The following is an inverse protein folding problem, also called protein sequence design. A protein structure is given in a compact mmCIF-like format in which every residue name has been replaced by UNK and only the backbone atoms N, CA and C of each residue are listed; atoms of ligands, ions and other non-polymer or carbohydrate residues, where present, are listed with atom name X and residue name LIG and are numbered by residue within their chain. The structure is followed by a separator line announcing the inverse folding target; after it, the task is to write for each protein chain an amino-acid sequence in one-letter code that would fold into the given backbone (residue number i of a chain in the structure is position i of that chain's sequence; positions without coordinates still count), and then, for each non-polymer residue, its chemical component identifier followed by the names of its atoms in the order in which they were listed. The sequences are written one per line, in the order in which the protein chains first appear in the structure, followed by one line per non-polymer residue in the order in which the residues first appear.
data_IF_410028584911
#
_entry.id   IF_410028584911
#
_cell.length_a   1.000
_cell.length_b   1.000
_cell.length_c   1.000
_cell.angle_alpha   90.00
_cell.angle_beta   90.00
_cell.angle_gamma   90.00
#
_symmetry.space_group_name_H-M   'P 1'
#
loop_
_entity.id
_entity.type
_entity.pdbx_description
1 polymer ?
#
# COMPACT_ATOMS: atom_id res chain seq x y z
N UNK A 1 -25.75 -44.27 45.67
CA UNK A 1 -26.69 -44.02 46.12
C UNK A 1 -26.47 -42.15 46.28
N UNK A 2 -27.19 -41.36 45.07
CA UNK A 2 -27.24 -40.36 45.25
C UNK A 2 -27.92 -39.85 43.69
N UNK A 3 -28.94 -40.49 43.17
CA UNK A 3 -30.26 -38.63 43.19
C UNK A 3 -29.86 -37.55 42.44
N UNK A 4 -29.80 -37.82 41.08
CA UNK A 4 -30.60 -36.61 40.54
C UNK A 4 -30.92 -35.21 41.15
N UNK A 5 -30.12 -33.80 40.46
CA UNK A 5 -31.55 -32.91 40.79
C UNK A 5 -30.52 -31.90 40.09
N UNK A 6 -31.00 -31.33 38.86
CA UNK A 6 -30.70 -29.68 38.70
C UNK A 6 -30.26 -28.90 39.19
N UNK A 7 -29.03 -28.25 38.35
CA UNK A 7 -29.57 -26.63 37.79
C UNK A 7 -29.02 -26.73 36.47
N UNK A 8 -29.94 -26.49 36.01
CA UNK A 8 -29.83 -25.43 34.44
C UNK A 8 -28.84 -25.00 34.23
N UNK A 9 -28.13 -24.73 33.11
CA UNK A 9 -27.54 -23.53 32.54
C UNK A 9 -27.17 -23.81 30.97
N UNK A 10 -27.62 -22.35 30.17
CA UNK A 10 -27.87 -22.15 28.80
C UNK A 10 -28.04 -23.22 27.67
N UNK A 11 -29.08 -23.42 27.37
CA UNK A 11 -29.25 -23.74 26.36
C UNK A 11 -28.57 -22.56 24.75
N UNK A 12 -28.00 -22.64 24.25
CA UNK A 12 -27.80 -21.70 23.20
C UNK A 12 -28.32 -22.63 21.86
N UNK A 13 -29.11 -22.36 21.02
CA UNK A 13 -29.92 -23.11 19.52
C UNK A 13 -29.09 -22.36 18.80
N UNK A 14 -28.59 -23.20 18.04
CA UNK A 14 -28.02 -23.27 16.80
C UNK A 14 -29.08 -22.73 15.86
N UNK A 15 -29.14 -21.76 15.39
CA UNK A 15 -30.09 -21.13 14.26
C UNK A 15 -29.72 -21.32 12.76
N UNK A 16 -30.13 -22.26 11.75
CA UNK A 16 -29.90 -22.46 10.36
C UNK A 16 -30.15 -21.04 9.82
N UNK A 17 -29.16 -20.61 9.07
CA UNK A 17 -29.40 -19.74 8.20
C UNK A 17 -30.01 -19.95 6.87
N UNK A 18 -31.49 -19.28 6.72
CA UNK A 18 -32.13 -19.74 5.35
C UNK A 18 -31.74 -18.67 4.51
N UNK A 19 -31.04 -19.44 3.22
CA UNK A 19 -31.05 -18.86 1.93
C UNK A 19 -32.10 -18.43 1.34
N UNK A 20 -32.34 -16.79 1.51
CA UNK A 20 -33.96 -17.08 0.27
C UNK A 20 -33.26 -16.21 -1.10
N UNK A 21 -33.26 -16.96 -2.13
CA UNK A 21 -33.57 -17.00 -3.26
C UNK A 21 -34.71 -16.46 -3.97
N UNK A 22 -35.22 -14.72 -4.23
CA UNK A 22 -35.94 -14.34 -4.86
C UNK A 22 -35.67 -13.59 -6.44
N UNK A 23 -35.92 -14.58 -7.34
CA UNK A 23 -35.44 -14.24 -8.86
C UNK A 23 -36.93 -14.48 -9.19
N UNK A 24 -37.52 -13.66 -10.26
CA UNK A 24 -38.60 -13.56 -11.29
C UNK A 24 -39.96 -12.57 -10.45
N UNK A 25 -40.51 -11.68 -10.82
CA UNK A 25 -40.48 -11.10 -12.46
C UNK A 25 -41.69 -10.56 -12.63
N UNK A 26 -41.64 -9.45 -13.55
CA UNK A 26 -42.82 -9.04 -14.16
C UNK A 26 -42.91 -7.67 -15.16
N UNK A 27 -42.28 -7.90 -16.34
CA UNK A 27 -41.92 -7.00 -17.66
C UNK A 27 -43.94 -6.33 -17.51
N UNK A 28 -43.97 -5.17 -18.44
CA UNK A 28 -45.06 -4.52 -18.88
C UNK A 28 -45.43 -3.46 -17.57
N UNK A 29 -45.19 -2.30 -18.00
CA UNK A 29 -45.55 -1.82 -19.57
C UNK A 29 -46.03 -0.45 -19.45
N UNK A 30 -45.83 0.78 -19.13
CA UNK A 30 -46.39 2.23 -19.47
C UNK A 30 -45.48 3.06 -20.14
N UNK A 31 -46.14 3.35 -21.61
CA UNK A 31 -45.78 4.28 -22.20
C UNK A 31 -46.25 5.19 -22.04
N UNK A 32 -45.43 6.45 -21.78
CA UNK A 32 -45.83 8.09 -22.02
C UNK A 32 -44.35 8.37 -22.10
N UNK A 33 -44.19 8.91 -23.87
CA UNK A 33 -43.24 9.61 -23.73
C UNK A 33 -43.91 11.74 -23.91
N UNK A 34 -42.94 12.05 -22.86
CA UNK A 34 -43.09 13.48 -23.27
C UNK A 34 -41.81 13.76 -23.75
N UNK A 35 -41.60 14.49 -25.05
CA UNK A 35 -40.71 15.15 -25.24
C UNK A 35 -40.93 16.13 -24.68
N UNK A 36 -39.51 16.44 -23.96
CA UNK A 36 -38.79 17.55 -23.18
C UNK A 36 -37.49 16.99 -23.85
N UNK A 37 -36.97 18.70 -24.86
CA UNK A 37 -35.09 18.57 -25.11
C UNK A 37 -35.56 19.58 -23.87
N UNK A 38 -34.80 18.33 -22.49
CA UNK A 38 -33.87 19.17 -21.62
C UNK A 38 -32.39 19.52 -22.24
N UNK A 39 -32.39 20.17 -22.86
CA UNK A 39 -31.02 20.60 -23.06
C UNK A 39 -30.11 20.40 -21.56
N UNK A 40 -29.16 19.53 -21.88
CA UNK A 40 -28.33 18.79 -20.73
C UNK A 40 -27.25 19.45 -21.04
N UNK A 41 -27.22 21.04 -20.20
CA UNK A 41 -26.24 21.48 -19.76
C UNK A 41 -25.32 20.89 -19.74
N UNK A 42 -24.24 20.52 -20.60
CA UNK A 42 -22.96 20.02 -20.12
C UNK A 42 -22.08 21.11 -19.83
N UNK A 43 -22.58 21.38 -18.38
CA UNK A 43 -21.47 21.99 -17.84
C UNK A 43 -19.99 20.82 -17.94
N UNK A 44 -19.12 21.55 -18.28
CA UNK A 44 -17.84 20.53 -18.16
C UNK A 44 -17.35 20.64 -16.79
N UNK A 45 -17.56 19.28 -16.75
CA UNK A 45 -17.24 18.65 -15.27
C UNK A 45 -16.00 19.33 -15.31
N UNK A 46 -15.40 20.15 -14.63
CA UNK A 46 -14.42 20.98 -13.98
C UNK A 46 -14.01 19.55 -14.01
N UNK A 47 -12.46 19.16 -14.53
CA UNK A 47 -11.33 18.12 -13.89
C UNK A 47 -10.73 18.34 -12.39
N UNK A 48 -11.86 18.49 -11.47
CA UNK A 48 -10.51 18.28 -10.39
C UNK A 48 -9.05 17.45 -10.16
N UNK A 49 -8.93 17.85 -11.06
CA UNK A 49 -7.17 17.32 -10.60
C UNK A 49 -6.21 17.55 -9.19
N UNK A 50 -6.99 16.79 -8.86
CA UNK A 50 -7.07 17.35 -6.77
C UNK A 50 -6.91 15.74 -6.50
N UNK A 51 -6.19 14.95 -6.02
CA UNK A 51 -6.57 13.84 -5.22
C UNK A 51 -6.01 13.95 -3.71
N UNK A 52 -6.80 13.82 -3.01
CA UNK A 52 -6.58 13.97 -1.10
C UNK A 52 -5.77 13.16 -0.56
N UNK A 53 -5.43 12.02 -1.04
CA UNK A 53 -4.41 10.87 -0.68
C UNK A 53 -3.98 9.77 -1.66
N UNK A 54 -3.05 9.55 -1.30
CA UNK A 54 -2.04 8.44 -2.08
C UNK A 54 -3.00 6.83 -1.99
N UNK A 55 -3.17 7.02 -1.18
CA UNK A 55 -4.48 5.70 -1.12
C UNK A 55 -5.43 6.00 -2.03
N UNK A 56 -6.13 6.91 -2.87
CA UNK A 56 -6.96 7.02 -4.07
C UNK A 56 -6.50 6.20 -5.52
N UNK A 57 -5.11 5.87 -5.20
CA UNK A 57 -4.85 5.24 -6.50
C UNK A 57 -3.46 4.43 -6.21
N UNK A 58 -3.28 4.11 -4.91
CA UNK A 58 -2.11 3.25 -4.20
C UNK A 58 -2.01 1.54 -4.78
N UNK A 59 -3.04 1.31 -5.10
CA UNK A 59 -3.00 -0.17 -6.21
C UNK A 59 -2.27 0.01 -7.49
N UNK A 60 -2.43 1.49 -8.13
CA UNK A 60 -1.72 1.74 -9.70
C UNK A 60 -0.46 1.85 -9.37
N UNK A 61 0.36 1.84 -8.41
CA UNK A 61 1.73 2.43 -8.30
C UNK A 61 2.31 1.76 -8.63
N UNK A 62 2.90 -0.11 -8.67
CA UNK A 62 3.69 -0.81 -9.21
C UNK A 62 3.51 -0.79 -10.33
N UNK A 63 2.72 -1.02 -11.26
CA UNK A 63 2.16 -0.70 -12.56
C UNK A 63 2.59 0.42 -13.11
N UNK A 64 2.94 1.36 -12.57
CA UNK A 64 2.83 2.91 -13.20
C UNK A 64 4.42 3.45 -12.66
N UNK A 65 5.28 2.63 -12.07
CA UNK A 65 6.51 2.86 -11.09
C UNK A 65 7.86 1.77 -11.88
N UNK A 66 9.04 2.45 -12.75
CA UNK A 66 10.22 1.28 -12.59
C UNK A 66 11.13 2.05 -11.77
N UNK A 67 11.62 1.15 -11.48
CA UNK A 67 12.97 1.31 -10.50
C UNK A 67 13.92 0.82 -11.03
N UNK A 68 15.26 1.62 -11.19
CA UNK A 68 16.56 0.65 -11.41
C UNK A 68 17.17 0.19 -10.01
N UNK A 69 18.18 -1.04 -9.83
CA UNK A 69 18.46 -2.27 -9.20
C UNK A 69 18.59 -1.30 -8.24
N UNK A 70 18.16 -1.70 -6.72
CA UNK A 70 18.26 -1.04 -5.84
C UNK A 70 19.94 -1.09 -5.01
N UNK A 71 20.92 -0.36 -4.79
CA UNK A 71 22.15 -0.40 -3.85
C UNK A 71 21.85 -0.35 -2.49
N UNK A 72 22.47 -1.34 -1.73
CA UNK A 72 22.35 -1.53 -0.72
C UNK A 72 24.27 -1.16 -0.27
N UNK A 73 24.34 -0.61 0.79
CA UNK A 73 25.23 -0.53 1.58
C UNK A 73 25.98 0.09 3.12
N UNK A 74 26.99 -0.63 3.46
CA UNK A 74 26.47 -0.81 5.27
C UNK A 74 27.37 0.28 5.84
N UNK A 75 27.40 1.45 6.31
CA UNK A 75 28.38 2.25 7.00
C UNK A 75 27.61 2.09 8.45
N UNK A 76 29.10 1.89 9.25
CA UNK A 76 29.25 1.28 10.86
C UNK A 76 27.75 0.55 11.02
N UNK A 77 26.62 1.09 12.00
CA UNK A 77 25.38 0.45 12.09
C UNK A 77 24.74 0.86 11.82
N UNK A 78 24.31 1.24 9.92
CA UNK A 78 23.53 1.51 9.67
C UNK A 78 23.40 0.97 8.14
N UNK A 79 22.30 0.22 7.92
CA UNK A 79 22.32 0.27 6.29
C UNK A 79 21.52 1.50 5.32
N UNK A 80 21.93 1.71 4.29
CA UNK A 80 21.55 2.30 3.55
C UNK A 80 21.31 2.03 1.81
N UNK A 81 20.31 1.51 1.69
CA UNK A 81 19.21 1.64 0.40
C UNK A 81 19.04 2.93 0.01
N UNK A 82 19.57 2.76 -1.46
CA UNK A 82 19.19 3.84 -2.59
C UNK A 82 18.93 3.22 -3.88
N UNK A 83 17.84 3.78 -4.49
CA UNK A 83 17.62 3.41 -5.89
C UNK A 83 16.54 4.31 -7.05
N UNK A 84 16.50 4.69 -7.97
CA UNK A 84 15.95 5.64 -8.75
C UNK A 84 14.83 5.35 -9.28
N UNK A 85 13.69 5.39 -8.97
CA UNK A 85 12.48 5.11 -9.55
C UNK A 85 12.24 6.30 -10.66
N UNK A 86 11.42 5.69 -11.40
CA UNK A 86 10.65 6.60 -12.63
C UNK A 86 9.28 6.34 -12.77
N UNK A 87 8.46 7.55 -12.47
CA UNK A 87 7.01 7.45 -12.91
C UNK A 87 6.18 7.56 -14.23
N UNK A 88 5.38 6.79 -14.12
CA UNK A 88 4.43 6.87 -15.91
C UNK A 88 3.80 8.67 -15.99
N UNK A 89 3.91 9.19 -16.46
CA UNK A 89 2.86 10.68 -16.90
C UNK A 89 2.03 10.75 -15.81
N UNK A 90 0.83 9.50 -15.90
CA UNK A 90 -0.13 9.85 -15.27
C UNK A 90 -0.06 9.68 -13.53
N UNK A 91 0.65 8.49 -12.85
CA UNK A 91 0.84 8.61 -11.59
C UNK A 91 1.79 9.73 -11.28
N UNK A 92 2.76 10.38 -11.85
CA UNK A 92 3.32 11.52 -11.87
C UNK A 92 2.50 12.61 -11.54
N UNK A 93 1.64 12.98 -12.47
CA UNK A 93 0.46 13.93 -11.43
C UNK A 93 -0.03 13.73 -10.67
N UNK A 94 -0.59 12.34 -11.16
CA UNK A 94 -1.56 12.14 -8.91
C UNK A 94 -0.40 12.66 -8.16
N UNK A 95 0.58 11.80 -7.83
CA UNK A 95 1.55 12.40 -6.90
C UNK A 95 1.62 13.78 -6.35
N UNK A 96 2.30 14.30 -7.41
CA UNK A 96 2.23 15.81 -7.89
C UNK A 96 0.63 16.62 -6.98
N UNK A 97 -0.14 16.21 -7.57
CA UNK A 97 -1.74 16.64 -7.27
C UNK A 97 -2.33 16.30 -6.02
N UNK A 98 -1.64 15.20 -5.34
CA UNK A 98 -2.23 14.79 -3.91
C UNK A 98 -1.87 15.75 -2.94
N UNK A 99 -2.70 16.04 -2.23
CA UNK A 99 -2.75 17.30 -1.33
C UNK A 99 -2.44 16.51 0.28
N UNK A 100 -2.74 15.50 0.57
CA UNK A 100 -1.86 15.09 2.10
C UNK A 100 -0.45 14.24 1.73
N UNK A 101 0.19 14.88 2.82
CA UNK A 101 1.93 13.42 2.20
C UNK A 101 1.82 12.12 2.39
N UNK A 102 2.27 11.61 1.85
CA UNK A 102 2.34 10.00 1.84
C UNK A 102 4.10 10.18 2.59
N UNK A 103 4.17 8.93 2.73
CA UNK A 103 5.81 8.10 3.37
C UNK A 103 6.22 6.91 2.20
N UNK A 104 7.37 6.98 2.76
CA UNK A 104 8.09 5.77 2.16
C UNK A 104 9.01 5.09 3.80
N UNK A 105 9.53 3.69 3.59
CA UNK A 105 10.50 2.91 4.60
C UNK A 105 10.54 1.55 3.80
N UNK A 106 11.72 0.75 4.37
CA UNK A 106 11.41 -0.74 4.35
C UNK A 106 11.14 -1.29 5.59
N UNK A 107 10.78 -2.67 5.29
CA UNK A 107 10.92 -3.80 6.29
C UNK A 107 11.46 -4.31 6.07
N UNK A 108 11.79 -5.76 6.93
CA UNK A 108 11.60 -7.64 6.84
C UNK A 108 11.05 -7.92 5.74
N UNK A 109 11.24 -8.69 4.70
CA UNK A 109 10.55 -9.01 4.01
C UNK A 109 9.19 -10.34 4.58
N UNK A 110 7.75 -10.43 4.71
CA UNK A 110 7.03 -11.56 5.16
C UNK A 110 7.84 -12.49 5.20
N UNK A 111 7.59 -13.48 6.32
CA UNK A 111 8.38 -14.79 6.21
C UNK A 111 10.62 -14.46 6.32
N UNK A 112 10.82 -13.72 6.36
CA UNK A 112 12.51 -13.74 6.66
C UNK A 112 12.62 -12.95 7.95
N UNK A 113 12.56 -14.11 9.13
CA UNK A 113 13.02 -13.89 9.59
C UNK A 113 14.15 -13.61 10.62
N UNK A 114 15.07 -13.19 9.64
CA UNK A 114 16.49 -13.01 9.91
C UNK A 114 17.31 -11.81 9.74
N UNK A 115 16.04 -10.91 9.31
CA UNK A 115 16.64 -9.25 9.15
C UNK A 115 16.20 -8.70 10.10
N UNK A 116 14.59 -9.38 10.89
CA UNK A 116 14.27 -8.62 12.23
C UNK A 116 15.43 -8.41 13.33
N UNK A 117 16.44 -9.81 13.37
CA UNK A 117 17.56 -9.89 14.37
C UNK A 117 18.38 -8.53 14.45
N UNK A 118 18.50 -7.65 13.06
CA UNK A 118 19.50 -7.25 12.64
C UNK A 118 19.09 -5.43 13.06
N UNK A 119 17.50 -5.41 12.41
CA UNK A 119 16.91 -3.85 12.44
C UNK A 119 15.68 -3.89 13.58
N UNK A 120 15.09 -2.81 14.09
CA UNK A 120 14.47 -2.75 14.66
C UNK A 120 13.13 -2.47 14.04
N UNK A 121 12.06 -3.44 14.00
CA UNK A 121 10.99 -3.26 13.01
C UNK A 121 9.72 -2.97 13.63
N UNK A 122 9.82 -2.35 14.82
CA UNK A 122 9.21 -1.60 15.59
C UNK A 122 9.48 0.27 15.17
N UNK A 123 10.62 0.63 15.03
CA UNK A 123 11.11 1.78 15.04
C UNK A 123 11.65 2.05 13.71
N UNK A 124 10.99 1.31 12.43
CA UNK A 124 11.31 2.38 11.20
C UNK A 124 11.32 3.53 11.00
N UNK A 125 12.58 3.84 10.35
CA UNK A 125 12.67 5.50 10.05
C UNK A 125 11.61 5.31 8.87
N UNK A 126 10.58 6.53 8.88
CA UNK A 126 9.99 6.86 8.07
C UNK A 126 10.21 8.10 7.11
N UNK A 127 10.38 8.82 5.89
CA UNK A 127 10.89 9.37 4.94
C UNK A 127 9.81 9.69 3.76
N UNK A 128 9.43 11.25 4.32
CA UNK A 128 8.55 11.74 3.28
C UNK A 128 8.60 11.73 2.15
N UNK A 129 8.16 11.31 1.11
CA UNK A 129 7.99 11.71 -0.46
C UNK A 129 7.97 12.90 -0.70
N UNK A 130 8.60 13.49 -0.81
CA UNK A 130 8.53 14.51 -1.32
C UNK A 130 8.25 15.26 -3.25
N UNK A 131 7.14 14.99 -3.65
CA UNK A 131 7.08 14.61 -4.99
C UNK A 131 6.77 16.04 -5.66
N UNK A 132 6.64 16.97 -4.84
CA UNK A 132 6.24 18.34 -5.53
C UNK A 132 7.37 18.42 -6.21
N UNK A 133 8.75 18.01 -6.10
CA UNK A 133 9.77 18.58 -6.41
C UNK A 133 10.59 17.32 -7.41
N UNK A 134 9.29 16.51 -8.12
CA UNK A 134 9.79 15.51 -8.75
C UNK A 134 10.47 16.31 -10.28
N UNK A 135 11.70 16.24 -10.70
CA UNK A 135 12.02 16.55 -12.19
C UNK A 135 11.33 15.91 -12.96
N UNK A 136 11.56 16.66 -13.96
CA UNK A 136 11.06 16.75 -15.77
C UNK A 136 10.59 14.92 -15.75
N UNK A 137 9.75 14.36 -16.01
CA UNK A 137 10.26 13.26 -16.66
C UNK A 137 9.87 11.99 -15.49
N UNK A 138 9.62 12.74 -14.63
CA UNK A 138 9.13 11.64 -13.04
C UNK A 138 10.17 10.61 -12.46
N UNK A 139 11.20 11.34 -12.80
CA UNK A 139 12.18 10.74 -11.59
C UNK A 139 12.60 11.08 -10.11
N UNK A 140 12.34 10.46 -9.25
CA UNK A 140 12.89 10.69 -8.06
C UNK A 140 13.87 9.55 -7.65
N UNK A 141 15.05 9.91 -6.54
CA UNK A 141 15.76 9.30 -5.61
C UNK A 141 15.62 8.97 -4.61
N UNK A 142 14.84 7.62 -4.31
CA UNK A 142 14.74 6.79 -3.03
C UNK A 142 16.38 6.73 -2.24
N UNK A 143 16.10 7.48 -1.17
CA UNK A 143 17.30 6.75 -0.04
C UNK A 143 16.57 6.32 1.17
N UNK A 144 17.05 5.29 1.99
CA UNK A 144 16.90 5.05 2.96
C UNK A 144 17.72 4.45 4.22
N UNK A 145 17.86 4.83 5.20
CA UNK A 145 18.62 4.18 6.57
C UNK A 145 18.43 4.20 7.61
N UNK A 146 18.71 2.62 7.20
CA UNK A 146 18.31 1.55 8.40
C UNK A 146 19.44 1.76 9.67
N UNK A 147 18.53 2.12 11.11
CA UNK A 147 19.74 1.52 12.09
C UNK A 147 19.72 0.27 12.11
N UNK A 148 20.97 -0.28 12.22
CA UNK A 148 21.59 -1.45 13.28
C UNK A 148 21.04 -1.60 15.02
N UNK A 149 21.28 -2.76 15.08
CA UNK A 149 20.90 -2.42 16.37
C UNK A 149 22.65 -2.83 17.08
N UNK A 150 22.96 -3.48 16.16
CA UNK A 150 24.80 -3.36 16.65
C UNK A 150 25.18 -3.16 15.64
N UNK A 151 26.75 -3.08 15.33
CA UNK A 151 27.85 -3.84 14.24
C UNK A 151 27.68 -4.84 13.85
N UNK A 152 27.45 -5.36 12.40
CA UNK A 152 27.39 -6.41 11.64
C UNK A 152 28.05 -6.78 11.55
N UNK A 153 28.23 -8.45 11.65
CA UNK A 153 29.58 -9.01 11.36
C UNK A 153 29.50 -9.59 9.63
N UNK A 154 30.47 -10.24 9.45
CA UNK A 154 30.45 -10.82 8.12
C UNK A 154 29.12 -11.47 6.83
N UNK A 155 28.66 -12.96 8.22
CA UNK A 155 27.93 -13.10 7.57
C UNK A 155 26.35 -12.48 7.60
N UNK A 156 26.37 -11.57 8.68
CA UNK A 156 25.11 -10.49 9.34
C UNK A 156 25.59 -9.58 8.04
N UNK A 157 25.92 -8.99 7.24
CA UNK A 157 26.55 -7.52 6.03
C UNK A 157 26.18 -8.58 4.92
N UNK A 158 25.94 -10.39 4.77
CA UNK A 158 25.69 -10.73 3.70
C UNK A 158 24.31 -10.87 3.90
N UNK A 159 23.36 -10.57 4.54
CA UNK A 159 22.16 -10.91 4.72
C UNK A 159 21.59 -9.63 4.39
N UNK A 160 22.06 -8.54 4.93
CA UNK A 160 21.88 -7.00 5.08
C UNK A 160 21.97 -6.87 3.66
N UNK A 161 22.90 -7.06 2.74
CA UNK A 161 23.14 -6.72 1.71
C UNK A 161 22.25 -7.55 0.71
N UNK A 162 21.41 -8.51 0.79
CA UNK A 162 20.27 -9.40 -0.03
C UNK A 162 19.10 -8.28 0.20
N UNK A 163 19.28 -7.77 -1.03
CA UNK A 163 17.93 -7.08 -1.59
C UNK A 163 16.40 -7.94 -1.26
N UNK A 164 16.21 -9.07 -1.29
CA UNK A 164 15.54 -9.86 -1.55
C UNK A 164 15.10 -10.68 -0.07
N UNK A 165 15.63 -9.19 0.97
CA UNK A 165 15.39 -10.01 2.26
C UNK A 165 14.29 -8.48 2.89
N UNK A 166 14.10 -7.22 2.23
CA UNK A 166 13.25 -6.39 2.20
C UNK A 166 12.33 -6.23 1.44
N UNK A 167 10.95 -5.47 2.55
CA UNK A 167 10.10 -5.61 1.43
C UNK A 167 9.98 -3.59 1.09
N UNK A 168 9.57 -2.53 0.16
CA UNK A 168 9.07 -1.37 0.37
C UNK A 168 7.79 -1.11 0.55
N UNK A 169 7.66 -0.45 1.11
CA UNK A 169 6.29 0.75 1.46
C UNK A 169 6.07 1.65 1.00
N UNK A 170 4.97 1.60 0.67
CA UNK A 170 4.27 3.57 0.43
C UNK A 170 3.07 3.51 2.15
N UNK A 171 3.59 4.65 2.33
CA UNK A 171 2.47 4.89 3.45
C UNK A 171 1.76 6.07 3.18
N UNK A 172 0.45 6.49 3.55
CA UNK A 172 -0.68 7.36 3.51
C UNK A 172 -0.06 8.16 4.83
N UNK A 173 -0.86 9.53 5.03
CA UNK A 173 -0.48 10.70 5.64
C UNK A 173 -0.47 9.92 6.88
N UNK A 174 -1.30 8.45 7.60
CA UNK A 174 -1.34 8.55 8.53
C UNK A 174 -0.36 7.60 9.26
N UNK A 175 0.85 7.34 7.95
CA UNK A 175 1.78 5.92 8.51
C UNK A 175 1.43 5.07 8.30
N UNK A 176 -0.26 4.29 7.55
CA UNK A 176 -0.35 3.05 7.52
C UNK A 176 -0.12 2.64 6.27
N UNK A 177 -0.03 1.45 6.15
CA UNK A 177 0.78 1.13 4.40
C UNK A 177 -0.34 0.80 3.64
N UNK A 178 -0.16 1.36 2.74
CA UNK A 178 -1.15 1.13 1.13
C UNK A 178 -0.71 0.49 0.35
N UNK A 179 0.53 0.38 -0.06
CA UNK A 179 1.19 -0.31 -0.92
C UNK A 179 2.47 -1.49 -0.38
N UNK A 180 3.15 -1.94 -0.60
CA UNK A 180 4.07 -3.10 -0.58
C UNK A 180 4.57 -3.56 -2.31
N UNK A 181 5.73 -3.28 -2.33
CA UNK A 181 6.58 -3.76 -2.92
C UNK A 181 7.77 -4.56 -3.10
N UNK A 182 7.84 -5.84 -3.59
CA UNK A 182 9.34 -7.29 -3.49
C UNK A 182 10.32 -6.66 -4.66
N UNK A 183 10.90 -5.33 -4.68
CA UNK A 183 11.80 -5.18 -6.13
C UNK A 183 13.39 -5.59 -5.77
N UNK A 184 13.49 -5.08 -4.43
CA UNK A 184 14.92 -4.78 -4.02
C UNK A 184 16.68 -4.88 -4.05
N UNK A 185 15.70 -6.46 -4.60
CA UNK A 185 16.52 -7.51 -5.11
C UNK A 185 17.21 -6.96 -6.78
N UNK A 186 16.01 -6.98 -7.31
CA UNK A 186 16.13 -7.05 -9.03
C UNK A 186 15.92 -5.64 -10.15
N UNK A 187 14.86 -5.13 -9.17
CA UNK A 187 14.65 -3.52 -9.41
C UNK A 187 13.01 -3.86 -10.40
N UNK A 188 12.66 -3.05 -10.69
CA UNK A 188 11.02 -2.54 -11.46
C UNK A 188 11.51 -2.65 -12.81
N UNK A 189 11.12 -3.03 -13.88
CA UNK A 189 11.06 -2.74 -15.31
C UNK A 189 10.49 -1.13 -15.57
#
# INVERSE_FOLDING_TARGET
MLKERDRKEMQKKRYPIIFVLAVIGLLFGCQNVPDATSKIENKPISKKTGYTSIEEYAANIGTNMSTDKPKVKIYNQQVVISFKATFSRELEKKLQHTKKPSYYTVRSKTDQTNLDRLIDKNKLPLFRNDLKTLAKGGNYQYKIVLPLKKQPSAKEKQILMDGGNYEFLFLNEHKKVVNVMDFLDIGLP
#
